data_IF_548700582868
#
_entry.id   IF_548700582868
#
_cell.length_a   1.000
_cell.length_b   1.000
_cell.length_c   1.000
_cell.angle_alpha   90.00
_cell.angle_beta   90.00
_cell.angle_gamma   90.00
#
_symmetry.space_group_name_H-M   'P 1'
#
loop_
_entity.id
_entity.type
_entity.pdbx_description
1 polymer ?
#
# COMPACT_ATOMS: atom_id res chain seq x y z
N UNK A 1 -3.11 -30.65 44.88
CA UNK A 1 -4.66 -30.68 44.02
C UNK A 1 -5.40 -29.36 43.75
N UNK A 2 -5.65 -28.06 44.74
CA UNK A 2 -5.99 -27.01 44.36
C UNK A 2 -4.83 -26.37 43.78
N UNK A 3 -3.97 -26.09 44.00
CA UNK A 3 -3.04 -25.60 43.07
C UNK A 3 -2.77 -26.25 41.83
N UNK A 4 -3.02 -27.22 41.45
CA UNK A 4 -2.80 -27.53 39.84
C UNK A 4 -4.63 -27.25 39.24
N UNK A 5 -5.54 -27.14 39.73
CA UNK A 5 -6.66 -26.73 39.30
C UNK A 5 -6.72 -25.09 39.65
N UNK A 6 -6.01 -24.04 39.98
CA UNK A 6 -6.04 -22.94 40.59
C UNK A 6 -5.16 -22.23 38.57
N UNK A 7 -3.97 -23.33 38.76
CA UNK A 7 -3.03 -23.06 37.45
C UNK A 7 -3.81 -23.19 36.39
N UNK A 8 -4.32 -24.14 36.03
CA UNK A 8 -4.94 -24.65 34.89
C UNK A 8 -6.23 -23.58 35.02
N UNK A 9 -7.00 -22.88 35.64
CA UNK A 9 -7.69 -22.12 35.62
C UNK A 9 -6.91 -20.55 35.33
N UNK A 10 -5.94 -20.29 35.89
CA UNK A 10 -5.33 -19.12 35.24
C UNK A 10 -5.04 -19.10 33.93
N UNK A 11 -4.47 -20.55 33.40
CA UNK A 11 -4.07 -20.75 31.99
C UNK A 11 -5.22 -20.46 30.65
N UNK A 12 -6.46 -20.86 31.36
CA UNK A 12 -7.67 -20.80 30.24
C UNK A 12 -8.51 -19.44 30.41
N UNK A 13 -8.02 -18.85 31.63
CA UNK A 13 -8.54 -17.08 31.89
C UNK A 13 -7.42 -16.54 30.66
N UNK A 14 -6.14 -16.70 30.92
CA UNK A 14 -5.10 -15.87 29.87
C UNK A 14 -5.70 -16.38 28.39
N UNK A 15 -5.77 -17.75 28.02
CA UNK A 15 -6.08 -18.02 26.70
C UNK A 15 -7.51 -17.62 25.93
N UNK A 16 -8.64 -17.47 27.14
CA UNK A 16 -9.50 -16.79 26.98
C UNK A 16 -9.19 -15.50 26.27
N UNK A 17 -8.86 -14.62 27.43
CA UNK A 17 -8.36 -13.27 26.79
C UNK A 17 -7.53 -13.26 25.88
N UNK A 18 -6.76 -13.72 25.35
CA UNK A 18 -5.79 -13.97 24.10
C UNK A 18 -6.71 -14.19 22.80
N UNK A 19 -7.58 -15.57 23.48
CA UNK A 19 -8.06 -15.39 22.03
C UNK A 19 -9.88 -14.39 21.63
N UNK A 20 -10.23 -14.09 23.10
CA UNK A 20 -11.22 -12.71 22.66
C UNK A 20 -10.46 -11.37 21.68
N UNK A 21 -9.13 -10.90 22.43
CA UNK A 21 -8.08 -10.04 21.60
C UNK A 21 -8.04 -9.95 20.20
N UNK A 22 -7.58 -11.54 19.69
CA UNK A 22 -7.55 -11.89 18.60
C UNK A 22 -8.66 -12.01 17.63
N UNK A 23 -9.76 -12.32 18.08
CA UNK A 23 -10.99 -12.65 17.50
C UNK A 23 -11.85 -11.02 17.00
N UNK A 24 -11.38 -10.11 17.80
CA UNK A 24 -11.92 -8.93 18.12
C UNK A 24 -10.87 -8.32 16.99
N UNK A 25 -9.39 -8.38 16.91
CA UNK A 25 -8.47 -8.05 16.09
C UNK A 25 -9.22 -8.56 14.29
N UNK A 26 -8.99 -9.80 14.29
CA UNK A 26 -10.01 -10.04 13.01
C UNK A 26 -11.26 -9.72 12.64
N UNK A 27 -12.22 -8.82 13.55
CA UNK A 27 -13.47 -8.93 13.38
C UNK A 27 -13.50 -7.17 12.83
N UNK A 28 -12.24 -5.93 13.60
CA UNK A 28 -12.05 -5.17 13.09
C UNK A 28 -10.77 -4.91 12.23
N UNK A 29 -10.54 -6.00 12.06
CA UNK A 29 -9.13 -6.17 11.07
C UNK A 29 -7.63 -5.11 12.12
N UNK A 30 -8.22 -5.09 13.33
CA UNK A 30 -7.07 -4.14 14.66
C UNK A 30 -7.15 -2.70 14.19
N UNK A 31 -8.05 -1.83 13.44
CA UNK A 31 -8.48 -0.53 12.95
C UNK A 31 -8.51 -0.18 13.87
N UNK A 32 -7.74 1.06 14.23
CA UNK A 32 -8.00 2.06 15.63
C UNK A 32 -7.48 3.54 15.05
N UNK A 33 -8.36 4.63 15.72
CA UNK A 33 -7.46 5.80 15.54
C UNK A 33 -6.00 6.46 15.87
N UNK A 34 -6.11 5.49 17.39
CA UNK A 34 -4.76 5.33 17.38
C UNK A 34 -3.01 5.46 16.78
N UNK A 35 -3.60 4.62 15.72
CA UNK A 35 -2.78 3.72 14.74
C UNK A 35 -2.36 4.56 13.74
N UNK A 36 -3.07 5.42 13.20
CA UNK A 36 -3.15 6.49 11.63
C UNK A 36 -2.32 7.56 12.57
N UNK A 37 -2.52 8.01 14.04
CA UNK A 37 -1.75 9.25 14.55
C UNK A 37 -0.39 9.29 14.05
N UNK A 38 -0.09 10.54 13.21
CA UNK A 38 1.22 10.76 12.47
C UNK A 38 2.04 10.85 13.89
N UNK A 39 3.29 10.30 13.61
CA UNK A 39 4.83 10.62 15.01
C UNK A 39 5.46 11.27 13.89
N UNK A 40 5.50 12.10 13.14
CA UNK A 40 6.03 13.18 12.23
C UNK A 40 5.87 14.74 12.94
N UNK A 41 6.67 15.16 13.05
CA UNK A 41 6.64 16.79 13.43
C UNK A 41 6.37 17.37 12.29
N UNK A 42 5.29 18.62 13.07
CA UNK A 42 4.49 19.44 12.13
C UNK A 42 5.90 19.70 11.06
N UNK A 43 5.49 20.18 9.62
CA UNK A 43 5.96 21.05 8.89
C UNK A 43 4.79 22.07 8.46
N UNK A 44 6.01 23.34 8.47
CA UNK A 44 5.03 24.50 7.95
C UNK A 44 4.94 24.11 6.59
N UNK A 45 3.54 24.15 6.65
CA UNK A 45 3.27 24.00 5.03
C UNK A 45 3.25 25.06 4.47
N UNK A 46 4.61 25.58 3.36
CA UNK A 46 4.31 26.36 2.50
C UNK A 46 2.75 26.31 1.95
N UNK A 47 1.99 27.51 1.58
CA UNK A 47 0.35 27.85 1.50
C UNK A 47 0.07 26.65 0.36
N UNK A 48 -0.30 25.24 0.50
CA UNK A 48 -0.53 24.62 -0.58
C UNK A 48 -1.87 24.51 -0.19
N UNK A 49 -2.67 25.36 -1.51
CA UNK A 49 -4.36 25.46 -1.18
C UNK A 49 -4.37 24.43 -2.29
N UNK A 50 -5.41 23.68 -1.08
CA UNK A 50 -5.97 22.84 -1.83
C UNK A 50 -6.84 22.50 -2.63
N UNK A 51 -6.96 22.03 -4.20
CA UNK A 51 -7.44 21.96 -5.21
C UNK A 51 -8.63 21.90 -4.63
N UNK A 52 -9.83 22.31 -5.64
CA UNK A 52 -10.97 22.55 -5.40
C UNK A 52 -11.55 20.92 -5.87
N UNK A 53 -10.90 20.06 -6.35
CA UNK A 53 -12.18 18.95 -6.79
C UNK A 53 -11.19 18.02 -5.82
N UNK A 54 -10.29 18.06 -4.96
CA UNK A 54 -9.36 17.61 -3.63
C UNK A 54 -10.59 17.86 -2.63
N UNK A 55 -10.98 18.95 -2.56
CA UNK A 55 -11.85 19.74 -1.18
C UNK A 55 -12.96 19.14 -1.22
N UNK A 56 -13.49 18.72 -2.48
CA UNK A 56 -14.51 17.70 -2.95
C UNK A 56 -15.09 16.58 -2.19
N UNK A 57 -13.49 15.66 -2.48
CA UNK A 57 -13.55 13.78 -2.05
C UNK A 57 -13.70 14.57 -0.49
N UNK A 58 -12.76 15.79 0.16
CA UNK A 58 -12.86 15.59 1.81
C UNK A 58 -14.27 15.33 2.21
N UNK A 59 -15.25 16.11 1.57
CA UNK A 59 -16.46 16.60 2.05
C UNK A 59 -17.05 15.28 1.95
N UNK A 60 -17.07 14.32 1.53
CA UNK A 60 -17.39 12.76 1.53
C UNK A 60 -16.94 11.90 2.89
N UNK A 61 -18.09 11.11 2.93
CA UNK A 61 -17.76 9.95 4.22
C UNK A 61 -17.48 8.80 3.59
N UNK A 62 -16.09 8.41 4.36
CA UNK A 62 -15.30 7.19 3.44
C UNK A 62 -15.86 5.64 4.73
N UNK A 63 -15.49 4.63 3.83
CA UNK A 63 -16.22 3.41 4.46
C UNK A 63 -14.73 2.51 4.63
N UNK A 64 -14.80 1.96 5.86
CA UNK A 64 -13.92 1.08 5.57
C UNK A 64 -13.91 -0.20 4.52
N UNK A 65 -12.84 -0.59 3.79
CA UNK A 65 -12.26 -1.02 3.10
C UNK A 65 -11.44 -2.35 3.44
N UNK A 66 -10.12 -2.05 3.42
CA UNK A 66 -9.08 -3.12 3.78
C UNK A 66 -8.13 -2.71 4.53
N UNK A 67 -6.95 -3.44 4.49
CA UNK A 67 -5.77 -2.99 5.28
C UNK A 67 -4.83 -3.65 4.66
N UNK A 68 -4.09 -3.21 4.29
CA UNK A 68 -2.62 -3.31 3.77
C UNK A 68 -1.59 -3.17 4.67
N UNK A 69 -0.21 -3.60 3.99
CA UNK A 69 0.54 -3.91 4.95
C UNK A 69 0.95 -2.22 5.40
N UNK A 70 1.11 -0.91 4.98
CA UNK A 70 1.59 0.44 5.02
C UNK A 70 0.44 0.68 5.39
N UNK A 71 -0.73 0.48 5.33
CA UNK A 71 -2.02 1.82 5.04
C UNK A 71 -3.40 0.86 5.66
N UNK A 72 -4.12 1.82 6.08
CA UNK A 72 -5.27 0.96 6.21
C UNK A 72 -6.35 1.94 5.57
N UNK A 73 -7.20 1.02 4.78
CA UNK A 73 -7.65 1.78 3.48
C UNK A 73 -9.48 1.98 3.61
N UNK A 74 -10.04 3.26 3.08
CA UNK A 74 -11.04 3.76 3.24
C UNK A 74 -11.86 3.85 1.89
N UNK A 75 -12.94 3.46 1.06
CA UNK A 75 -13.53 3.56 -0.16
C UNK A 75 -14.53 5.03 0.34
N UNK A 76 -14.70 6.07 -0.45
CA UNK A 76 -15.04 6.98 -0.73
C UNK A 76 -16.82 6.70 -1.05
N UNK A 77 -17.88 7.41 -0.23
CA UNK A 77 -19.67 6.63 -0.50
C UNK A 77 -20.05 7.22 -1.85
N UNK A 78 -19.58 7.43 -2.75
CA UNK A 78 -19.27 7.14 -4.57
C UNK A 78 -18.59 6.44 -5.29
N UNK A 79 -17.58 5.50 -4.21
CA UNK A 79 -17.13 4.42 -5.08
C UNK A 79 -15.83 4.74 -6.06
N UNK A 80 -15.50 5.77 -6.27
CA UNK A 80 -14.58 6.47 -7.29
C UNK A 80 -13.05 6.58 -6.59
N UNK A 81 -13.35 6.83 -5.18
CA UNK A 81 -11.78 7.00 -4.51
C UNK A 81 -11.47 6.33 -3.25
N UNK A 82 -10.31 6.00 -3.12
CA UNK A 82 -9.69 5.58 -1.83
C UNK A 82 -8.94 6.40 -1.19
N UNK A 83 -9.01 6.30 0.06
CA UNK A 83 -8.29 6.93 1.33
C UNK A 83 -7.43 6.17 2.36
N UNK A 84 -6.37 6.41 1.96
CA UNK A 84 -5.38 5.45 2.38
C UNK A 84 -4.61 6.22 3.81
N UNK A 85 -4.67 5.70 4.74
CA UNK A 85 -4.20 6.38 6.44
C UNK A 85 -2.96 5.88 6.48
N UNK A 86 -1.63 6.04 6.95
CA UNK A 86 -0.57 5.20 7.04
C UNK A 86 -0.63 5.15 8.66
N UNK A 87 -0.45 3.54 8.95
CA UNK A 87 -0.01 3.04 9.91
C UNK A 87 1.24 2.88 10.62
N UNK A 88 1.07 4.19 11.39
CA UNK A 88 2.47 4.30 11.72
C UNK A 88 2.92 3.71 13.29
N UNK A 89 1.70 3.05 13.80
CA UNK A 89 1.95 2.59 14.96
C UNK A 89 3.08 1.15 14.59
N UNK A 90 2.85 0.70 13.37
CA UNK A 90 3.86 -0.34 12.36
C UNK A 90 5.29 -0.40 12.59
N UNK A 91 5.81 0.96 12.87
CA UNK A 91 7.05 1.38 12.96
C UNK A 91 7.58 2.00 14.37
N UNK A 92 6.70 1.73 15.12
CA UNK A 92 6.88 1.61 16.62
C UNK A 92 7.85 0.18 17.02
N UNK A 93 8.36 0.29 18.29
CA UNK A 93 8.73 -0.91 18.92
C UNK A 93 7.51 -1.15 19.91
N UNK A 94 7.55 -2.68 19.70
CA UNK A 94 6.42 -3.60 21.07
C UNK A 94 6.87 -2.66 22.11
N UNK A 95 6.00 -3.05 22.87
CA UNK A 95 5.43 -2.47 24.26
C UNK A 95 7.03 -3.30 25.28
N UNK A 96 7.03 -4.51 24.88
CA UNK A 96 8.42 -5.28 25.60
C UNK A 96 9.61 -4.74 25.59
N UNK A 97 9.61 -4.30 24.63
CA UNK A 97 11.19 -3.64 23.99
C UNK A 97 11.36 -2.53 24.29
N UNK A 98 10.23 -1.60 24.86
CA UNK A 98 10.41 -0.58 25.72
C UNK A 98 10.38 0.03 26.71
N UNK A 99 10.36 -1.09 27.71
CA UNK A 99 10.27 -1.48 29.04
C UNK A 99 11.55 -2.33 29.53
N UNK A 100 11.69 -3.49 28.71
CA UNK A 100 13.11 -3.79 29.12
C UNK A 100 14.66 -3.19 28.48
N UNK A 101 14.80 -2.73 29.30
CA UNK A 101 16.05 -1.72 29.03
C UNK A 101 17.51 -2.31 29.42
N UNK A 102 17.89 -3.52 29.60
CA UNK A 102 18.75 -4.29 29.22
C UNK A 102 18.90 -4.83 27.67
N UNK A 103 18.30 -4.37 27.02
CA UNK A 103 18.74 -5.44 25.49
C UNK A 103 18.87 -3.69 24.86
N UNK A 104 19.44 -3.13 25.07
CA UNK A 104 19.87 -1.66 24.05
C UNK A 104 19.98 -1.90 22.83
N UNK A 105 21.43 -2.72 22.91
CA UNK A 105 21.82 -3.10 21.52
C UNK A 105 20.46 -3.59 20.33
N UNK A 106 20.26 -4.33 20.66
CA UNK A 106 19.00 -4.98 20.08
C UNK A 106 17.91 -3.68 19.77
N UNK A 107 17.42 -3.28 21.14
CA UNK A 107 16.30 -1.88 20.76
C UNK A 107 16.83 -1.07 19.95
N UNK A 108 18.01 -0.77 19.84
CA UNK A 108 18.48 0.75 19.17
C UNK A 108 18.86 0.14 17.54
N UNK A 109 18.92 -0.97 17.26
CA UNK A 109 19.16 -1.46 15.93
C UNK A 109 17.53 -1.72 15.18
N UNK A 110 16.70 -1.93 16.24
CA UNK A 110 14.91 -2.46 16.00
C UNK A 110 14.79 -0.65 15.96
N UNK A 111 15.12 0.38 16.42
CA UNK A 111 14.67 1.86 16.44
C UNK A 111 14.82 2.26 14.80
N UNK A 112 16.37 1.94 14.77
CA UNK A 112 17.31 2.16 13.86
C UNK A 112 16.36 1.83 11.90
N UNK A 113 16.13 0.22 12.03
CA UNK A 113 15.29 0.07 11.36
C UNK A 113 13.86 0.37 11.25
N UNK A 114 13.11 0.11 12.26
CA UNK A 114 12.22 0.87 11.85
C UNK A 114 11.74 2.23 11.39
N UNK A 115 12.71 3.22 11.68
CA UNK A 115 12.87 4.68 11.13
C UNK A 115 12.99 4.39 9.52
N UNK A 116 13.92 3.40 9.56
CA UNK A 116 14.38 2.98 7.84
C UNK A 116 13.44 2.55 6.98
N UNK A 117 12.30 2.31 7.95
CA UNK A 117 11.05 1.94 7.13
C UNK A 117 10.10 2.69 6.98
N UNK A 118 9.76 3.54 8.06
CA UNK A 118 8.93 4.48 7.71
C UNK A 118 9.60 5.50 6.57
N UNK A 119 10.77 5.94 6.70
CA UNK A 119 11.26 6.81 6.06
C UNK A 119 11.29 6.67 4.49
N UNK A 120 11.36 5.05 4.04
CA UNK A 120 11.07 4.72 2.46
C UNK A 120 10.06 4.26 2.57
N UNK A 121 9.01 4.00 2.97
CA UNK A 121 7.69 4.12 2.84
C UNK A 121 6.84 5.46 2.35
N UNK A 122 7.23 6.46 2.99
CA UNK A 122 6.93 8.03 2.87
C UNK A 122 7.45 8.87 1.53
N UNK A 123 9.05 8.23 1.53
CA UNK A 123 9.61 8.38 0.11
C UNK A 123 9.23 7.87 -0.92
N UNK A 124 8.28 6.63 -1.18
CA UNK A 124 7.72 5.74 -1.81
C UNK A 124 6.63 6.35 -2.35
N UNK A 125 5.71 6.91 -1.41
CA UNK A 125 4.15 7.95 -1.82
C UNK A 125 4.56 9.49 -2.08
N UNK A 126 6.01 9.55 -1.49
CA UNK A 126 6.14 11.28 -2.43
C UNK A 126 6.74 11.19 -3.98
N UNK A 127 7.70 9.62 -4.08
CA UNK A 127 7.76 9.46 -5.68
C UNK A 127 6.97 9.12 -6.77
N UNK A 128 5.41 8.61 -5.83
CA UNK A 128 4.67 8.22 -6.22
C UNK A 128 3.17 9.96 -6.87
N UNK A 129 3.60 10.35 -5.81
CA UNK A 129 2.43 11.68 -6.02
C UNK A 129 3.49 12.50 -7.18
N UNK A 130 4.92 12.55 -7.22
CA UNK A 130 5.94 13.33 -7.82
C UNK A 130 5.52 13.08 -9.30
N UNK A 131 6.16 11.95 -9.57
CA UNK A 131 6.57 11.46 -10.93
C UNK A 131 5.67 10.32 -11.17
N UNK A 132 4.60 9.51 -10.72
CA UNK A 132 4.21 8.84 -11.09
C UNK A 132 2.55 8.50 -10.79
N UNK A 133 2.17 9.80 -10.97
CA UNK A 133 0.49 9.96 -11.02
C UNK A 133 0.00 8.88 -11.80
N UNK A 134 0.64 9.34 -13.45
CA UNK A 134 -0.59 8.09 -14.11
C UNK A 134 -0.65 6.89 -13.78
N UNK A 135 0.36 6.28 -13.63
CA UNK A 135 1.05 4.61 -12.93
C UNK A 135 0.60 4.43 -12.11
N UNK A 136 0.06 5.39 -11.11
CA UNK A 136 -0.67 4.89 -10.05
C UNK A 136 -2.03 5.32 -9.44
N UNK A 137 -2.40 6.39 -10.11
CA UNK A 137 -3.56 7.08 -10.18
C UNK A 137 -3.20 7.80 -8.55
N UNK A 138 -2.48 7.88 -8.36
CA UNK A 138 -2.37 8.72 -7.07
C UNK A 138 -2.70 10.54 -7.75
N UNK A 139 -3.73 10.81 -6.71
CA UNK A 139 -4.08 12.10 -6.77
C UNK A 139 -4.09 13.37 -5.92
N UNK A 140 -3.60 12.89 -4.77
CA UNK A 140 -2.82 13.52 -3.64
C UNK A 140 -2.21 13.05 -2.24
N UNK A 141 -1.35 13.77 -1.84
CA UNK A 141 -0.34 12.78 -0.49
C UNK A 141 -0.13 14.35 0.31
N UNK A 142 -0.35 13.59 1.72
CA UNK A 142 -0.66 14.61 2.85
C UNK A 142 0.17 13.51 3.68
N UNK A 143 1.65 14.03 3.73
CA UNK A 143 2.71 12.75 4.78
C UNK A 143 3.10 13.57 6.13
N UNK A 144 2.79 14.92 6.49
CA UNK A 144 3.41 15.58 7.23
C UNK A 144 2.27 16.33 8.32
N UNK A 145 2.78 16.45 9.24
CA UNK A 145 1.36 17.03 9.93
C UNK A 145 1.46 18.67 10.08
N UNK A 146 0.20 19.50 10.07
CA UNK A 146 -0.24 20.76 9.40
C UNK A 146 -0.73 21.25 10.42
N UNK A 147 -1.74 22.39 9.91
CA UNK A 147 -2.32 23.12 10.30
C UNK A 147 -3.27 24.21 9.27
N UNK A 148 -3.29 24.11 8.19
CA UNK A 148 -3.68 24.73 7.36
C UNK A 148 -4.92 23.68 6.35
N UNK A 149 -4.98 22.90 6.43
CA UNK A 149 -5.79 21.70 5.75
C UNK A 149 -7.35 22.23 6.20
N UNK A 150 -7.17 22.32 7.70
CA UNK A 150 -8.65 22.63 8.39
C UNK A 150 -9.94 22.00 7.61
N UNK A 151 -9.63 20.38 7.75
CA UNK A 151 -10.54 19.77 7.11
C UNK A 151 -10.37 18.31 8.20
N UNK A 152 -11.89 18.07 8.44
CA UNK A 152 -11.95 17.08 9.20
C UNK A 152 -13.09 15.61 8.66
N UNK A 153 -13.02 14.72 8.34
CA UNK A 153 -13.73 13.85 7.72
C UNK A 153 -14.56 12.51 8.33
N UNK A 154 -15.34 12.18 8.23
CA UNK A 154 -16.23 10.74 8.85
C UNK A 154 -15.82 9.66 8.35
N UNK A 155 -14.82 8.55 9.09
CA UNK A 155 -14.86 7.50 8.63
C UNK A 155 -15.51 6.40 9.31
N UNK A 156 -16.09 5.75 9.04
CA UNK A 156 -17.09 4.47 9.35
C UNK A 156 -15.63 3.36 9.04
N UNK A 157 -15.86 2.70 10.46
CA UNK A 157 -15.28 1.29 10.70
C UNK A 157 -16.19 0.21 9.92
N UNK A 158 -15.29 -1.15 10.11
CA UNK A 158 -15.76 -2.66 9.43
C UNK A 158 -17.19 -2.84 10.63
N UNK A 159 -17.25 -2.24 11.57
CA UNK A 159 -18.56 -2.34 12.85
C UNK A 159 -19.21 -1.15 12.37
N UNK A 160 -19.16 -0.30 11.77
CA UNK A 160 -20.30 1.07 11.34
C UNK A 160 -20.21 2.07 12.61
N UNK A 161 -18.96 1.86 13.36
CA UNK A 161 -18.87 2.99 14.15
C UNK A 161 -18.04 4.22 13.08
N UNK A 162 -18.42 5.27 13.99
CA UNK A 162 -18.18 6.42 12.52
C UNK A 162 -17.01 7.01 13.71
N UNK A 163 -16.05 7.99 13.32
CA UNK A 163 -15.01 8.64 13.99
C UNK A 163 -15.16 10.03 12.72
N UNK A 164 -14.81 11.22 13.48
CA UNK A 164 -14.46 12.29 13.07
C UNK A 164 -12.81 12.66 13.28
N UNK A 165 -11.91 12.29 11.77
CA UNK A 165 -10.76 12.56 11.67
C UNK A 165 -10.28 13.92 11.24
N UNK A 166 -9.48 14.90 12.04
CA UNK A 166 -8.81 16.02 11.71
C UNK A 166 -7.37 15.42 10.23
N UNK A 167 -7.84 15.85 9.66
CA UNK A 167 -6.94 15.56 8.26
C UNK A 167 -5.24 15.86 8.55
N UNK A 168 -5.12 17.67 9.68
CA UNK A 168 -4.24 17.79 9.75
C UNK A 168 -3.03 17.41 10.93
N UNK A 169 -3.77 16.18 11.26
CA UNK A 169 -2.73 15.14 12.32
C UNK A 169 -2.57 14.40 11.78
N UNK A 170 -2.89 13.75 10.11
CA UNK A 170 -2.26 12.54 9.59
C UNK A 170 -1.95 12.26 8.57
N UNK A 171 -1.06 11.22 8.49
CA UNK A 171 -0.70 11.07 6.81
C UNK A 171 -1.33 9.81 6.31
N UNK A 172 -1.44 10.83 4.56
CA UNK A 172 -2.57 9.91 4.56
C UNK A 172 -2.51 10.19 2.70
N UNK A 173 -2.86 9.62 1.45
CA UNK A 173 -3.01 9.69 0.28
C UNK A 173 -4.07 9.38 -0.33
N UNK A 174 -4.88 9.91 -1.07
CA UNK A 174 -5.70 9.86 -1.94
C UNK A 174 -5.53 9.10 -3.49
N UNK A 175 -5.96 8.53 -3.77
CA UNK A 175 -5.58 7.79 -4.69
C UNK A 175 -7.32 7.29 -5.96
N UNK A 176 -7.38 7.28 -7.07
CA UNK A 176 -8.54 6.74 -7.65
C UNK A 176 -8.91 5.49 -7.17
N UNK A 177 -9.99 4.82 -7.29
CA UNK A 177 -10.84 3.40 -7.13
C UNK A 177 -10.58 2.49 -8.36
N UNK A 178 -9.84 1.28 -8.15
CA UNK A 178 -9.51 1.01 -9.16
C UNK A 178 -10.23 -0.60 -9.02
N UNK A 179 -10.44 -1.49 -10.41
CA UNK A 179 -10.44 -3.05 -10.10
C UNK A 179 -9.27 -3.75 -10.01
N UNK A 180 -9.43 -4.89 -9.10
CA UNK A 180 -7.76 -5.61 -9.07
C UNK A 180 -7.25 -5.70 -10.38
N UNK A 181 -5.86 -5.76 -10.82
CA UNK A 181 -5.67 -6.42 -11.85
C UNK A 181 -6.17 -8.20 -12.33
N UNK A 182 -6.14 -8.82 -10.95
CA UNK A 182 -6.11 -10.21 -10.83
C UNK A 182 -7.57 -10.54 -11.38
N UNK A 183 -8.62 -9.78 -10.45
CA UNK A 183 -9.69 -10.04 -10.83
C UNK A 183 -10.20 -9.90 -12.54
N UNK A 184 -9.73 -8.95 -13.15
CA UNK A 184 -10.04 -8.58 -14.24
C UNK A 184 -9.35 -9.67 -15.29
N UNK A 185 -8.06 -10.05 -14.81
CA UNK A 185 -7.31 -11.23 -15.50
C UNK A 185 -8.48 -12.52 -15.24
N UNK A 186 -9.21 -12.83 -14.59
CA UNK A 186 -9.78 -14.10 -14.40
C UNK A 186 -11.20 -13.85 -14.94
N UNK A 187 -11.44 -12.65 -15.14
CA UNK A 187 -12.66 -12.30 -15.79
C UNK A 187 -12.91 -12.71 -17.34
N UNK A 188 -11.59 -12.46 -18.37
CA UNK A 188 -11.03 -12.43 -19.31
C UNK A 188 -10.32 -13.80 -19.94
N UNK A 189 -10.32 -14.88 -18.82
CA UNK A 189 -9.21 -16.16 -19.08
C UNK A 189 -9.09 -16.97 -20.12
N UNK A 190 -10.41 -16.36 -20.78
CA UNK A 190 -10.53 -17.54 -21.74
C UNK A 190 -10.90 -17.36 -23.07
N UNK A 191 -10.50 -15.26 -22.90
CA UNK A 191 -9.92 -14.47 -24.20
C UNK A 191 -8.39 -14.26 -24.44
N UNK A 192 -7.97 -14.75 -25.51
CA UNK A 192 -7.07 -14.76 -25.68
C UNK A 192 -6.35 -13.30 -25.80
N UNK A 193 -7.12 -12.26 -26.89
CA UNK A 193 -6.95 -11.38 -27.42
C UNK A 193 -6.68 -10.54 -26.19
N UNK A 194 -8.32 -10.22 -25.35
CA UNK A 194 -8.23 -9.46 -24.04
C UNK A 194 -6.86 -9.33 -23.02
N UNK A 195 -6.72 -10.50 -23.10
CA UNK A 195 -5.55 -11.09 -22.23
C UNK A 195 -4.33 -10.42 -22.37
N UNK A 196 -4.18 -11.11 -24.19
CA UNK A 196 -2.62 -9.82 -24.36
C UNK A 196 -2.63 -8.48 -24.47
N UNK A 197 -3.83 -7.79 -24.53
CA UNK A 197 -3.66 -6.48 -24.45
C UNK A 197 -3.99 -5.86 -22.96
N UNK A 198 -4.38 -6.95 -22.01
CA UNK A 198 -4.13 -6.42 -20.54
C UNK A 198 -2.62 -6.63 -19.86
N UNK A 199 -1.99 -7.77 -20.96
CA UNK A 199 -0.71 -8.09 -20.34
C UNK A 199 0.32 -6.96 -21.13
N UNK A 200 -0.14 -6.48 -22.47
CA UNK A 200 0.98 -5.36 -23.07
C UNK A 200 0.31 -4.00 -21.75
N UNK A 201 -0.56 -3.82 -21.58
CA UNK A 201 -0.96 -2.56 -20.55
C UNK A 201 -0.30 -2.23 -19.42
N UNK A 202 0.31 -4.01 -18.55
CA UNK A 202 1.20 -3.92 -17.46
C UNK A 202 2.46 -3.76 -17.88
N UNK A 203 2.98 -4.53 -18.71
CA UNK A 203 4.16 -4.44 -19.09
C UNK A 203 4.77 -2.48 -19.59
N UNK A 204 3.75 -2.14 -20.51
CA UNK A 204 3.95 -0.42 -20.71
C UNK A 204 3.86 0.36 -19.41
N UNK A 205 3.26 -0.06 -18.56
CA UNK A 205 2.72 0.26 -17.36
C UNK A 205 4.15 0.32 -16.74
N UNK A 206 4.38 -0.58 -16.55
CA UNK A 206 5.86 -1.19 -16.15
C UNK A 206 7.29 -0.63 -16.33
N UNK A 207 7.27 -0.04 -17.78
CA UNK A 207 8.40 0.62 -18.27
C UNK A 207 8.54 2.16 -18.29
N UNK A 208 6.86 2.61 -18.77
CA UNK A 208 6.81 4.04 -18.05
C UNK A 208 7.99 4.48 -16.72
N UNK A 209 7.17 2.89 -15.85
CA UNK A 209 7.69 3.95 -14.64
C UNK A 209 9.41 3.36 -14.07
N UNK A 210 10.10 2.69 -15.07
CA UNK A 210 11.53 2.82 -15.55
C UNK A 210 12.01 3.70 -16.19
N UNK A 211 11.80 4.01 -17.36
CA UNK A 211 11.75 5.36 -17.99
C UNK A 211 11.83 6.43 -17.27
N UNK A 212 11.22 6.75 -16.02
CA UNK A 212 10.96 7.68 -15.03
C UNK A 212 12.46 7.59 -14.10
N UNK A 213 13.32 6.50 -14.30
CA UNK A 213 14.31 6.04 -12.87
C UNK A 213 13.89 5.42 -12.23
N UNK A 214 12.25 4.90 -11.53
CA UNK A 214 12.23 3.74 -10.59
C UNK A 214 11.87 2.81 -10.26
N UNK A 215 12.16 1.82 -9.91
CA UNK A 215 11.66 0.36 -9.59
C UNK A 215 10.75 0.43 -8.55
N UNK A 216 9.89 -0.76 -8.92
CA UNK A 216 9.20 -1.31 -7.57
C UNK A 216 9.82 -2.68 -6.78
N UNK A 217 10.23 -2.55 -6.00
CA UNK A 217 10.74 -3.85 -4.88
C UNK A 217 9.44 -4.65 -4.27
N UNK A 218 8.17 -4.44 -4.73
CA UNK A 218 7.68 -5.65 -4.49
C UNK A 218 7.27 -6.43 -5.34
N UNK A 219 7.14 -8.08 -4.78
CA UNK A 219 7.21 -9.24 -5.51
C UNK A 219 5.78 -9.55 -5.78
N UNK A 220 4.41 -9.06 -5.65
CA UNK A 220 3.09 -9.18 -5.80
C UNK A 220 2.66 -8.77 -6.77
N UNK A 221 3.55 -8.07 -7.66
CA UNK A 221 3.25 -7.29 -8.97
C UNK A 221 1.37 -6.98 -9.78
N UNK A 222 1.02 -8.62 -9.72
CA UNK A 222 -0.28 -8.72 -10.20
C UNK A 222 -1.25 -8.33 -9.38
N UNK A 223 -1.10 -9.30 -7.98
CA UNK A 223 -1.97 -8.44 -6.79
C UNK A 223 -1.88 -7.03 -6.36
N UNK A 224 -1.04 -6.19 -6.48
CA UNK A 224 -0.66 -5.00 -6.31
C UNK A 224 -1.04 -4.25 -7.56
N UNK A 225 -1.26 -4.36 -8.80
CA UNK A 225 -1.91 -3.97 -9.90
C UNK A 225 -3.59 -3.94 -9.52
N UNK A 226 -3.71 -2.64 -10.54
CA UNK A 226 -4.99 -2.57 -10.40
C UNK A 226 -5.57 -2.00 -11.89
N UNK A 227 -6.86 -1.94 -12.31
CA UNK A 227 -7.17 -1.55 -13.86
C UNK A 227 -8.30 -0.45 -13.80
N UNK A 228 -8.12 0.69 -14.76
CA UNK A 228 -9.20 1.55 -14.80
C UNK A 228 -9.03 2.18 -16.00
N UNK A 229 -10.17 2.62 -16.73
CA UNK A 229 -10.37 3.12 -18.15
C UNK A 229 -9.35 2.42 -19.09
N UNK A 230 -9.43 0.95 -19.14
CA UNK A 230 -8.51 0.70 -20.01
C UNK A 230 -6.94 0.59 -19.90
N UNK A 231 -6.81 0.82 -18.81
CA UNK A 231 -5.29 1.05 -18.35
C UNK A 231 -5.12 0.22 -17.26
N UNK A 232 -3.70 -0.34 -16.87
CA UNK A 232 -3.55 -1.03 -15.98
C UNK A 232 -2.38 -0.64 -15.02
N UNK A 233 -2.50 -0.13 -13.82
CA UNK A 233 -2.31 0.59 -12.66
C UNK A 233 -1.29 -0.08 -11.96
N UNK A 234 0.26 0.25 -11.08
CA UNK A 234 0.35 -0.10 -10.04
C UNK A 234 0.08 0.42 -8.40
N UNK A 235 -0.90 -0.28 -8.27
CA UNK A 235 -2.16 0.67 -6.86
C UNK A 235 -1.48 0.62 -5.84
N UNK A 236 -0.40 -0.50 -5.58
CA UNK A 236 0.70 -0.55 -4.24
C UNK A 236 1.83 0.51 -4.63
N UNK A 237 2.18 1.33 -3.82
CA UNK A 237 3.34 2.38 -4.20
C UNK A 237 4.16 2.14 -2.48
N UNK A 238 4.17 0.89 -2.51
CA UNK A 238 4.85 0.98 -0.69
C UNK A 238 6.53 0.95 -0.87
N UNK A 239 7.30 0.43 -2.36
CA UNK A 239 8.12 0.32 -2.64
C UNK A 239 8.74 0.54 -3.75
N UNK A 240 8.70 1.91 -4.57
CA UNK A 240 9.10 2.45 -5.21
C UNK A 240 10.51 3.00 -4.85
N UNK A 241 11.53 2.76 -5.79
CA UNK A 241 13.13 2.95 -5.14
C UNK A 241 13.98 3.77 -6.28
N UNK A 242 14.48 5.15 -6.43
CA UNK A 242 15.04 5.40 -7.48
C UNK A 242 16.45 4.89 -7.79
N UNK A 243 16.61 4.54 -9.02
CA UNK A 243 17.68 3.59 -9.52
C UNK A 243 18.71 4.05 -10.76
N UNK A 244 19.43 4.43 -10.50
CA UNK A 244 20.32 4.97 -11.13
C UNK A 244 21.03 4.00 -12.54
N UNK A 245 20.85 4.75 -14.03
CA UNK A 245 21.21 3.74 -15.36
C UNK A 245 20.78 3.12 -15.17
N UNK A 246 18.99 3.07 -15.26
CA UNK A 246 17.66 1.60 -14.94
C UNK A 246 17.49 1.43 -16.21
N UNK A 247 18.14 2.18 -17.44
CA UNK A 247 17.98 2.16 -19.28
C UNK A 247 18.92 1.71 -19.73
N UNK A 248 20.65 1.75 -18.93
CA UNK A 248 20.96 0.54 -19.68
C UNK A 248 20.72 -0.58 -19.93
N UNK A 249 20.45 -1.34 -20.53
CA UNK A 249 20.21 -2.72 -21.20
C UNK A 249 19.82 -3.75 -20.46
N UNK A 250 21.13 -4.34 -19.57
CA UNK A 250 21.39 -4.75 -18.73
C UNK A 250 20.90 -4.57 -17.72
N UNK A 251 20.63 -3.65 -17.08
CA UNK A 251 20.24 -3.04 -15.85
C UNK A 251 18.68 -3.04 -15.86
N UNK A 252 17.95 -2.79 -16.84
CA UNK A 252 16.38 -2.75 -17.66
C UNK A 252 16.43 -3.89 -17.75
N UNK A 253 16.71 -5.27 -18.23
CA UNK A 253 16.48 -6.51 -18.49
C UNK A 253 16.17 -6.78 -17.13
N UNK A 254 17.39 -6.93 -16.29
CA UNK A 254 17.24 -7.44 -14.87
C UNK A 254 16.47 -6.99 -14.10
N UNK A 255 16.26 -5.93 -13.70
CA UNK A 255 15.11 -5.53 -13.25
C UNK A 255 13.84 -5.75 -13.99
N UNK A 256 13.36 -5.90 -14.65
CA UNK A 256 12.27 -5.76 -15.57
C UNK A 256 11.90 -7.28 -15.88
N UNK A 257 12.51 -7.81 -15.84
CA UNK A 257 12.21 -9.46 -15.77
C UNK A 257 11.87 -10.26 -14.52
N UNK A 258 13.30 -9.14 -13.32
CA UNK A 258 12.56 -9.50 -11.79
C UNK A 258 11.08 -9.56 -11.27
N UNK A 259 10.84 -8.30 -11.90
CA UNK A 259 9.28 -7.87 -11.33
C UNK A 259 8.44 -8.35 -12.38
N UNK A 260 8.20 -8.48 -13.60
CA UNK A 260 7.46 -9.33 -14.83
C UNK A 260 7.49 -10.88 -14.20
N UNK A 261 8.32 -11.17 -13.46
CA UNK A 261 8.66 -13.01 -13.62
C UNK A 261 7.66 -13.69 -12.50
N UNK A 262 6.68 -13.10 -11.60
CA UNK A 262 5.99 -12.91 -11.03
C UNK A 262 4.39 -13.06 -11.45
N UNK A 263 4.43 -12.07 -12.71
CA UNK A 263 3.29 -12.21 -13.62
C UNK A 263 3.12 -13.50 -14.70
N UNK A 264 4.56 -13.84 -14.96
CA UNK A 264 4.68 -15.10 -15.56
C UNK A 264 4.05 -16.08 -14.87
N UNK A 265 4.51 -16.21 -13.35
CA UNK A 265 4.49 -17.50 -12.32
C UNK A 265 2.41 -17.32 -12.41
N UNK A 266 2.24 -15.93 -12.61
CA UNK A 266 0.78 -16.40 -12.83
C UNK A 266 0.05 -16.71 -13.88
N UNK A 267 0.45 -16.48 -15.23
CA UNK A 267 0.12 -16.78 -16.34
C UNK A 267 0.72 -18.34 -16.82
N UNK A 268 1.21 -18.88 -15.94
CA UNK A 268 1.90 -20.15 -16.46
C UNK A 268 0.59 -21.48 -15.37
N UNK A 269 0.55 -20.75 -14.72
CA UNK A 269 -0.85 -21.34 -13.64
C UNK A 269 -2.00 -21.19 -14.10
N UNK A 270 -2.75 -19.88 -14.89
CA UNK A 270 -3.92 -19.60 -15.08
C UNK A 270 -4.32 -19.30 -17.33
N UNK A 271 -3.13 -19.00 -17.66
CA UNK A 271 -3.10 -19.21 -19.06
C UNK A 271 -1.26 -19.16 -19.52
N UNK A 272 -1.08 -20.37 -19.75
CA UNK A 272 0.45 -20.65 -20.30
C UNK A 272 0.80 -20.17 -21.64
N UNK A 273 -0.50 -19.47 -22.41
CA UNK A 273 -0.09 -18.96 -23.87
C UNK A 273 0.45 -17.55 -23.83
N UNK A 274 -0.31 -16.87 -22.55
CA UNK A 274 0.64 -15.14 -21.86
C UNK A 274 1.94 -15.69 -21.79
N UNK A 275 2.67 -16.98 -21.11
CA UNK A 275 3.59 -16.38 -20.66
C UNK A 275 4.61 -16.29 -21.98
N UNK A 276 4.48 -17.43 -23.27
CA UNK A 276 5.20 -17.00 -24.57
C UNK A 276 4.91 -15.34 -25.16
N UNK A 277 3.66 -15.03 -25.06
CA UNK A 277 3.47 -13.31 -25.64
C UNK A 277 4.43 -12.49 -24.48
N UNK A 278 4.37 -13.10 -23.26
CA UNK A 278 5.28 -12.12 -22.20
C UNK A 278 6.59 -12.17 -22.24
N UNK A 279 7.44 -12.77 -22.73
CA UNK A 279 8.68 -13.35 -22.91
C UNK A 279 9.07 -12.42 -24.69
N UNK A 280 8.32 -12.82 -25.65
CA UNK A 280 8.64 -12.20 -26.78
C UNK A 280 8.22 -10.92 -26.80
N UNK A 281 7.19 -10.23 -25.57
CA UNK A 281 7.38 -8.38 -25.56
C UNK A 281 8.41 -7.57 -25.01
N UNK A 282 8.42 -8.73 -24.08
CA UNK A 282 9.67 -7.93 -22.99
C UNK A 282 11.52 -8.16 -24.03
N UNK A 283 11.57 -9.02 -25.01
CA UNK A 283 12.72 -9.02 -25.68
C UNK A 283 12.78 -7.94 -26.56
N UNK A 284 11.39 -8.00 -27.41
CA UNK A 284 11.34 -6.58 -28.05
C UNK A 284 11.25 -5.45 -27.61
N UNK A 285 11.21 -4.99 -26.04
CA UNK A 285 11.28 -4.04 -25.69
C UNK A 285 12.59 -3.69 -25.10
N UNK A 286 13.90 -4.46 -24.79
CA UNK A 286 15.20 -4.49 -24.38
C UNK A 286 15.66 -4.01 -25.39
N UNK A 287 15.41 -4.92 -27.07
CA UNK A 287 15.92 -4.35 -28.06
C UNK A 287 16.00 -2.50 -28.71
N UNK A 288 15.07 -1.93 -27.70
CA UNK A 288 14.31 -0.97 -28.42
C UNK A 288 15.54 0.58 -27.25
N UNK A 289 16.12 -0.29 -26.49
CA UNK A 289 17.05 0.29 -25.58
C UNK A 289 18.09 1.03 -25.86
#
# INVERSE_FOLDING_TARGET
MKFLKLFFKTIFVVALILAVSKSWQLITDGFRIDKINSSLTKKDASNLSIEPEISKIFNQKFKYLSKGCQTYVFKSLDDRYVLKFIRYHRYKIPLWLRVCTFLDDYRNKRLYYKDKLLKDSLKSYEIASNFLKDETAIIYVHLNKTNNLNKKIELQDRLGKKYLVDLDTKGFVIQKKVKTFEDVLMQHKNDEIELKKLANSFLYTTEAIYKKGFINDDYNCVKNSGFINGKVIHSDVGSFLPRDNLMAKENFEKEFFRFVRYFKKWSDKNAPFLSSHLDEKIKNMSQTL
#
